data_IF_468180100229
#
_entry.id   IF_468180100229
#
_cell.length_a   1.000
_cell.length_b   1.000
_cell.length_c   1.000
_cell.angle_alpha   90.00
_cell.angle_beta   90.00
_cell.angle_gamma   90.00
#
_symmetry.space_group_name_H-M   'P 1'
#
loop_
_entity.id
_entity.type
_entity.pdbx_description
1 polymer ?
#
# COMPACT_ATOMS: atom_id res chain seq x y z
N UNK A 1 6.66 -9.87 13.33
CA UNK A 1 6.16 -9.67 12.21
C UNK A 1 5.72 -8.18 11.21
N UNK A 2 6.05 -8.42 9.82
CA UNK A 2 6.22 -7.20 9.12
C UNK A 2 5.07 -7.03 8.77
N UNK A 3 4.72 -5.83 8.22
CA UNK A 3 3.65 -5.21 7.30
C UNK A 3 4.25 -4.19 6.22
N UNK A 4 3.68 -3.88 5.18
CA UNK A 4 3.88 -3.00 4.19
C UNK A 4 2.76 -2.37 4.34
N UNK A 5 2.46 -0.91 4.13
CA UNK A 5 1.63 -0.27 3.52
C UNK A 5 0.86 -0.16 2.39
N UNK A 6 -0.41 -0.30 1.89
CA UNK A 6 -0.97 -0.27 0.57
C UNK A 6 -1.43 1.09 0.18
N UNK A 7 -1.68 1.41 -0.91
CA UNK A 7 -2.70 2.60 -1.33
C UNK A 7 -3.32 2.32 -2.39
N UNK A 8 -4.36 3.31 -2.97
CA UNK A 8 -5.23 2.95 -4.18
C UNK A 8 -5.01 4.15 -4.78
N UNK A 9 -4.68 4.29 -6.30
CA UNK A 9 -4.88 5.09 -6.89
C UNK A 9 -5.66 4.86 -8.32
N UNK A 10 -6.32 5.86 -9.19
CA UNK A 10 -6.19 5.30 -10.00
C UNK A 10 -5.59 5.29 -11.25
N UNK A 11 -5.41 4.76 -12.44
CA UNK A 11 -4.63 4.32 -13.41
C UNK A 11 -5.25 5.29 -14.47
N UNK A 12 -5.86 6.75 -14.14
CA UNK A 12 -5.82 7.50 -15.33
C UNK A 12 -4.72 8.10 -15.70
N UNK A 13 -5.06 8.59 -17.32
CA UNK A 13 -3.96 9.10 -17.80
C UNK A 13 -3.20 10.58 -17.06
N UNK A 14 -2.16 10.45 -16.95
CA UNK A 14 -1.55 11.82 -16.13
C UNK A 14 -0.32 12.10 -17.17
N UNK A 15 -0.19 13.51 -17.69
CA UNK A 15 0.99 13.74 -17.79
C UNK A 15 1.47 14.60 -16.94
N UNK A 16 3.01 14.50 -17.52
CA UNK A 16 4.28 15.60 -16.50
C UNK A 16 5.42 15.54 -17.04
N UNK A 17 5.25 16.85 -17.83
CA UNK A 17 6.19 17.29 -18.34
C UNK A 17 6.36 16.48 -20.06
N UNK A 18 7.65 15.54 -20.06
CA UNK A 18 7.58 14.84 -21.25
C UNK A 18 6.80 13.63 -20.99
N UNK A 19 6.75 13.06 -20.06
CA UNK A 19 6.29 11.79 -19.67
C UNK A 19 4.48 11.93 -19.38
N UNK A 20 4.56 10.52 -19.48
CA UNK A 20 2.70 10.42 -19.98
C UNK A 20 2.28 8.92 -19.34
N UNK A 21 1.26 8.53 -18.65
CA UNK A 21 1.27 7.02 -17.77
C UNK A 21 0.72 6.57 -19.28
N UNK A 22 0.97 5.24 -19.32
CA UNK A 22 1.09 4.25 -20.66
C UNK A 22 -0.34 4.02 -20.62
N UNK A 23 -1.36 3.55 -21.61
CA UNK A 23 -2.71 3.05 -22.24
C UNK A 23 -2.65 1.87 -21.12
N UNK A 24 -1.53 1.07 -20.58
CA UNK A 24 -1.69 -0.20 -19.85
C UNK A 24 -1.12 0.37 -18.50
N UNK A 25 -1.71 0.14 -17.41
CA UNK A 25 -0.63 0.14 -16.48
C UNK A 25 -0.27 -1.13 -15.75
N UNK A 26 0.78 -1.63 -15.62
CA UNK A 26 1.49 -3.12 -15.20
C UNK A 26 1.78 -3.09 -13.89
N UNK A 27 1.92 -3.99 -12.96
CA UNK A 27 2.68 -4.54 -11.79
C UNK A 27 4.09 -3.66 -11.77
N UNK A 28 4.75 -3.46 -10.83
CA UNK A 28 6.02 -3.29 -10.97
C UNK A 28 6.38 -1.80 -11.65
N UNK A 29 5.31 -0.75 -12.49
CA UNK A 29 5.66 0.44 -12.80
C UNK A 29 5.37 1.50 -11.28
N UNK A 30 6.43 2.95 -11.50
CA UNK A 30 5.93 3.66 -10.44
C UNK A 30 5.19 4.49 -10.84
N UNK A 31 5.03 4.91 -8.99
CA UNK A 31 3.74 5.67 -9.18
C UNK A 31 4.37 7.14 -8.52
N UNK A 32 4.21 8.14 -8.89
CA UNK A 32 5.19 9.69 -9.03
C UNK A 32 4.43 10.58 -7.91
N UNK A 33 4.46 11.21 -7.15
CA UNK A 33 3.62 12.08 -5.71
C UNK A 33 3.06 12.62 -6.72
N UNK A 34 2.97 13.03 -8.14
CA UNK A 34 1.86 14.08 -9.02
C UNK A 34 0.99 13.04 -9.58
N UNK A 35 0.99 11.67 -9.10
CA UNK A 35 -0.53 10.84 -9.93
C UNK A 35 0.70 10.28 -11.21
N UNK A 36 1.50 10.86 -11.57
CA UNK A 36 2.23 10.06 -12.73
C UNK A 36 2.31 8.55 -12.51
N UNK A 37 1.97 7.67 -13.12
CA UNK A 37 2.44 5.74 -13.29
C UNK A 37 3.31 5.44 -14.64
N UNK A 38 4.57 5.64 -14.60
CA UNK A 38 5.54 5.62 -15.43
C UNK A 38 6.40 4.16 -15.23
N UNK A 39 6.28 3.24 -16.46
CA UNK A 39 7.27 2.33 -16.21
C UNK A 39 8.90 2.15 -15.85
N UNK A 40 9.78 3.71 -15.56
CA UNK A 40 10.68 3.68 -15.69
C UNK A 40 11.03 4.49 -14.40
N UNK A 41 12.46 4.44 -13.92
CA UNK A 41 12.47 5.90 -12.96
C UNK A 41 12.75 6.75 -13.84
N UNK A 42 12.32 7.87 -13.08
CA UNK A 42 12.75 9.23 -14.07
C UNK A 42 13.39 9.85 -12.32
N UNK A 43 14.50 10.65 -12.81
CA UNK A 43 15.57 11.49 -12.12
C UNK A 43 15.16 12.54 -11.79
N UNK A 44 15.48 12.61 -10.37
CA UNK A 44 15.36 14.11 -9.68
C UNK A 44 13.26 13.84 -9.06
N UNK A 45 12.93 12.89 -10.12
CA UNK A 45 11.27 12.71 -9.00
C UNK A 45 10.82 11.88 -8.16
N UNK A 46 10.06 12.18 -6.89
CA UNK A 46 9.52 11.52 -5.64
C UNK A 46 9.01 10.47 -6.19
N UNK A 47 9.26 8.92 -6.69
CA UNK A 47 8.38 7.64 -6.49
C UNK A 47 7.62 7.49 -5.37
N UNK A 48 6.43 7.63 -5.01
CA UNK A 48 5.15 7.69 -4.03
C UNK A 48 5.33 5.81 -3.88
N UNK A 49 4.91 4.98 -4.27
CA UNK A 49 4.84 3.80 -4.50
C UNK A 49 4.84 2.96 -5.55
N UNK A 50 4.74 1.66 -5.58
CA UNK A 50 5.06 0.42 -6.80
C UNK A 50 3.36 -0.16 -7.54
N UNK A 51 3.18 0.36 -8.83
CA UNK A 51 1.92 -0.96 -9.04
C UNK A 51 2.06 -2.02 -8.24
N UNK A 52 0.93 -2.48 -7.64
CA UNK A 52 1.01 -4.20 -7.12
C UNK A 52 -0.06 -5.11 -7.97
N UNK A 53 -1.54 -4.33 -8.07
CA UNK A 53 -2.36 -4.94 -9.01
C UNK A 53 -3.23 -4.39 -9.99
N UNK A 54 -3.59 -4.31 -10.88
CA UNK A 54 -4.55 -3.44 -11.84
C UNK A 54 -5.77 -4.29 -11.42
N UNK A 55 -7.20 -3.53 -11.17
CA UNK A 55 -8.41 -4.27 -11.45
C UNK A 55 -9.44 -2.91 -12.15
N UNK A 56 -9.76 -2.79 -13.52
CA UNK A 56 -10.02 -2.03 -14.32
C UNK A 56 -9.07 -0.43 -13.98
N UNK A 57 -10.19 0.45 -13.84
CA UNK A 57 -9.13 1.79 -13.44
C UNK A 57 -8.73 1.64 -11.91
N UNK A 58 -8.51 0.91 -11.42
CA UNK A 58 -7.99 1.27 -9.66
C UNK A 58 -6.73 -0.11 -9.60
N UNK A 59 -5.90 0.97 -9.21
CA UNK A 59 -4.78 0.45 -8.58
C UNK A 59 -4.36 0.27 -7.23
N UNK A 60 -4.21 -1.06 -7.09
CA UNK A 60 -3.86 -1.27 -5.48
C UNK A 60 -1.99 -1.35 -5.56
N UNK A 61 -1.44 -0.58 -4.77
CA UNK A 61 -0.26 -0.13 -5.23
C UNK A 61 0.88 -0.30 -3.52
N UNK A 62 1.61 -0.66 -3.53
CA UNK A 62 2.88 -0.74 -2.45
C UNK A 62 3.24 0.15 -2.29
N UNK A 63 3.94 1.10 -0.84
CA UNK A 63 4.63 1.93 -0.39
C UNK A 63 5.90 1.67 -0.48
N UNK A 64 6.70 2.24 -0.11
CA UNK A 64 7.85 2.51 0.14
C UNK A 64 8.76 2.02 1.13
N UNK A 65 8.05 2.03 2.15
CA UNK A 65 8.52 1.77 3.34
C UNK A 65 7.25 0.19 4.14
N UNK A 66 8.30 -0.37 4.91
CA UNK A 66 8.06 -1.13 5.67
C UNK A 66 7.45 -0.77 7.22
N UNK A 67 7.32 -1.86 7.96
CA UNK A 67 7.43 -1.60 9.94
C UNK A 67 7.07 -3.23 9.91
N UNK A 68 8.05 -3.15 11.55
CA UNK A 68 8.09 -4.65 12.23
C UNK A 68 7.43 -4.09 13.55
N UNK A 69 6.14 -4.15 13.49
CA UNK A 69 5.49 -4.13 14.89
C UNK A 69 3.97 -5.00 15.06
N UNK A 70 3.75 -4.75 16.50
CA UNK A 70 2.28 -6.29 16.45
C UNK A 70 1.13 -5.88 15.85
N UNK A 71 0.35 -6.31 15.63
CA UNK A 71 -0.64 -5.95 15.18
C UNK A 71 -1.31 -5.27 16.24
N UNK A 72 -1.64 -5.58 16.80
CA UNK A 72 -2.19 -4.83 18.75
C UNK A 72 -1.03 -5.78 19.72
N UNK A 73 -0.48 -4.56 20.54
CA UNK A 73 -0.28 -4.86 21.82
C UNK A 73 -1.03 -5.58 22.54
N UNK A 74 -2.54 -5.12 22.39
CA UNK A 74 -3.38 -5.48 23.44
C UNK A 74 -4.40 -6.57 22.48
N UNK A 75 -4.86 -7.34 23.43
CA UNK A 75 -5.85 -8.44 22.71
C UNK A 75 -7.04 -7.84 21.90
N UNK A 76 -7.01 -6.96 20.79
CA UNK A 76 -8.02 -6.52 20.22
C UNK A 76 -8.45 -7.45 19.41
N UNK A 77 -10.07 -7.81 19.26
CA UNK A 77 -10.97 -8.21 18.70
C UNK A 77 -11.60 -7.91 17.71
N UNK A 78 -11.16 -8.11 16.35
CA UNK A 78 -11.42 -7.24 15.21
C UNK A 78 -12.32 -7.85 14.46
N UNK A 79 -13.15 -9.16 14.96
CA UNK A 79 -13.78 -10.42 14.10
C UNK A 79 -14.99 -9.48 12.82
N UNK A 80 -15.47 -8.08 12.88
CA UNK A 80 -15.89 -7.37 11.90
C UNK A 80 -15.00 -7.03 10.60
N UNK A 81 -14.08 -7.25 10.69
CA UNK A 81 -13.28 -6.98 9.24
C UNK A 81 -12.43 -8.49 8.94
N UNK A 82 -12.66 -9.22 9.55
CA UNK A 82 -12.26 -10.84 8.79
C UNK A 82 -12.62 -11.05 7.86
N UNK A 83 -13.97 -10.60 7.19
CA UNK A 83 -14.56 -10.93 5.72
C UNK A 83 -14.23 -9.65 4.85
N UNK A 84 -13.77 -8.95 5.46
CA UNK A 84 -13.77 -7.50 4.61
C UNK A 84 -12.39 -7.62 3.30
N UNK A 85 -12.78 -7.55 2.36
CA UNK A 85 -12.19 -7.70 0.94
C UNK A 85 -11.27 -6.22 0.67
N UNK A 86 -11.51 -5.18 1.43
CA UNK A 86 -10.92 -3.84 0.86
C UNK A 86 -10.73 -3.68 2.49
N UNK A 87 -9.22 -3.22 2.53
CA UNK A 87 -8.24 -2.72 3.47
C UNK A 87 -8.24 -1.38 3.75
N UNK A 88 -8.97 -0.53 3.23
CA UNK A 88 -8.91 0.84 3.61
C UNK A 88 -9.98 1.10 4.41
N UNK A 89 -11.53 0.11 4.20
CA UNK A 89 -12.26 0.28 5.25
C UNK A 89 -11.93 -0.74 6.41
N UNK A 90 -11.18 -2.03 6.29
CA UNK A 90 -11.11 -2.75 7.35
C UNK A 90 -9.92 -1.52 8.13
N UNK A 91 -9.00 -1.32 7.45
CA UNK A 91 -8.20 -0.26 8.63
C UNK A 91 -8.95 0.29 9.40
N UNK A 92 -9.91 1.28 9.10
CA UNK A 92 -10.91 2.20 9.44
C UNK A 92 -11.42 1.42 10.12
N UNK A 93 -12.23 0.36 9.95
CA UNK A 93 -13.23 -0.33 11.04
C UNK A 93 -12.22 -0.68 12.41
N UNK A 94 -10.88 -1.41 12.28
CA UNK A 94 -9.67 -1.62 13.13
C UNK A 94 -9.74 -0.21 14.00
N UNK A 95 -9.68 0.98 13.87
CA UNK A 95 -9.03 1.90 14.24
C UNK A 95 -10.75 2.29 14.86
N UNK A 96 -11.37 2.02 14.38
CA UNK A 96 -12.65 2.46 15.46
C UNK A 96 -13.42 1.30 16.47
N UNK A 97 -13.01 0.05 16.39
CA UNK A 97 -12.83 -0.04 17.14
C UNK A 97 -11.92 -0.53 18.19
N UNK A 98 -10.69 -0.24 17.99
CA UNK A 98 -9.99 0.20 18.69
C UNK A 98 -10.39 1.20 20.19
N UNK A 99 -10.09 2.71 19.14
CA UNK A 99 -11.20 3.59 20.11
C UNK A 99 -12.44 2.90 20.90
N UNK A 100 -13.30 2.82 21.01
CA UNK A 100 -14.09 2.22 21.38
C UNK A 100 -13.77 1.42 22.61
N UNK A 101 -12.72 0.41 21.98
CA UNK A 101 -12.13 -0.87 23.36
C UNK A 101 -11.39 -0.12 24.26
N UNK A 102 -10.83 0.86 24.21
CA UNK A 102 -9.22 1.72 24.14
C UNK A 102 -8.29 0.96 24.29
N UNK A 103 -8.04 0.16 23.11
CA UNK A 103 -6.92 -0.84 22.80
C UNK A 103 -6.05 -0.79 21.73
N UNK A 104 -4.73 -0.94 21.95
CA UNK A 104 -3.67 -0.56 20.63
C UNK A 104 -4.22 -1.19 19.28
N UNK A 105 -3.96 -0.70 18.12
CA UNK A 105 -3.94 -1.24 17.16
C UNK A 105 -2.62 -0.82 16.57
N UNK A 106 -1.97 -0.66 16.60
CA UNK A 106 -0.47 -0.27 16.41
C UNK A 106 -0.57 -0.33 14.59
N UNK A 107 -0.53 -1.83 14.02
CA UNK A 107 -0.17 -1.82 12.73
C UNK A 107 -1.28 -1.42 11.53
N UNK A 108 -2.71 -0.81 12.62
CA UNK A 108 -3.36 -0.15 11.37
C UNK A 108 -3.09 0.85 11.96
N UNK A 109 -2.85 1.52 12.84
CA UNK A 109 -2.60 3.07 13.23
C UNK A 109 -1.46 3.41 12.16
N UNK A 110 -0.09 2.89 11.93
CA UNK A 110 1.01 3.36 11.89
C UNK A 110 0.56 3.27 10.33
N UNK A 111 0.18 2.63 9.66
CA UNK A 111 -0.85 2.36 7.91
C UNK A 111 -1.86 3.70 7.91
N UNK A 112 -2.41 3.95 8.70
CA UNK A 112 -3.51 5.40 8.70
C UNK A 112 -2.69 7.01 8.50
N UNK A 113 -1.38 6.81 9.51
CA UNK A 113 -0.56 8.01 9.89
C UNK A 113 0.59 7.80 8.82
N UNK A 114 0.77 6.66 8.11
CA UNK A 114 1.54 6.83 6.81
C UNK A 114 1.37 8.34 6.34
N UNK A 115 2.72 9.15 5.95
CA UNK A 115 2.42 10.38 5.26
C UNK A 115 4.17 10.59 4.83
N UNK A 116 4.32 9.43 4.29
CA UNK A 116 5.61 9.56 3.68
C UNK A 116 6.27 9.54 1.74
N UNK A 117 6.63 10.34 1.27
CA UNK A 117 7.02 10.13 -0.05
C UNK A 117 6.32 10.50 -0.71
N UNK A 118 5.39 11.61 -0.63
CA UNK A 118 3.81 12.25 -0.98
C UNK A 118 2.37 11.59 -0.93
N UNK A 119 2.45 10.10 0.02
CA UNK A 119 1.16 9.91 0.29
C UNK A 119 0.96 10.67 1.39
N UNK A 120 -0.38 10.81 1.62
CA UNK A 120 -1.72 11.85 2.49
C UNK A 120 -1.82 10.68 3.63
N UNK A 121 -1.36 11.48 4.99
CA UNK A 121 -2.24 10.45 6.37
C UNK A 121 -3.61 10.59 5.57
N UNK A 122 -4.01 9.02 6.27
CA UNK A 122 -5.57 8.52 5.97
C UNK A 122 -5.85 7.90 4.73
N UNK A 123 -4.59 8.10 3.39
CA UNK A 123 -4.66 7.50 2.76
C UNK A 123 -3.95 6.19 2.17
N UNK A 124 -3.29 5.74 2.74
CA UNK A 124 -2.69 4.29 3.16
C UNK A 124 -3.03 3.49 4.23
N UNK A 125 -2.90 2.60 4.03
CA UNK A 125 -4.54 1.10 4.69
C UNK A 125 -3.23 0.16 5.02
N UNK A 126 -3.79 -0.68 5.99
CA UNK A 126 -3.31 -2.31 6.33
C UNK A 126 -3.80 -3.09 5.06
N UNK A 127 -3.19 -4.01 3.93
CA UNK A 127 -4.06 -4.41 3.08
C UNK A 127 -5.00 -5.35 4.03
N UNK A 128 -6.19 -5.89 3.39
CA UNK A 128 -6.72 -6.97 3.32
C UNK A 128 -5.87 -8.49 2.78
N UNK A 129 -6.33 -9.70 3.58
CA UNK A 129 -5.88 -11.11 3.11
C UNK A 129 -5.95 -10.99 1.30
N UNK A 130 -7.19 -10.54 1.07
CA UNK A 130 -7.41 -10.77 -0.76
C UNK A 130 -6.19 -9.92 -0.99
N UNK A 131 -6.35 -8.77 -0.98
CA UNK A 131 -5.32 -7.32 -1.25
C UNK A 131 -3.84 -8.35 -1.35
N UNK A 132 -3.77 -8.80 0.12
CA UNK A 132 -1.82 -9.30 0.06
C UNK A 132 -1.81 -10.51 -0.96
N UNK A 133 -2.99 -11.10 -1.19
CA UNK A 133 -2.80 -12.47 -2.03
C UNK A 133 -2.34 -11.60 -4.27
N UNK A 134 -3.32 -10.61 -4.22
CA UNK A 134 -3.50 -9.95 -5.46
C UNK A 134 -1.80 -9.56 -5.22
N UNK A 135 -1.41 -9.26 -4.48
CA UNK A 135 0.08 -8.63 -4.21
C UNK A 135 1.20 -9.20 -4.10
N UNK A 136 1.01 -10.50 -3.43
CA UNK A 136 2.44 -11.53 -3.59
C UNK A 136 1.92 -12.16 -4.96
N UNK A 137 0.96 -12.54 -5.65
CA UNK A 137 1.18 -12.77 -6.84
C UNK A 137 1.79 -11.96 -7.85
N UNK A 138 1.89 -10.48 -7.80
CA UNK A 138 3.14 -9.90 -8.85
C UNK A 138 3.77 -9.77 -8.23
N UNK A 139 4.49 -10.67 -6.64
CA UNK A 139 5.57 -9.94 -6.43
C UNK A 139 6.94 -9.82 -6.54
N UNK A 140 6.89 -10.66 -7.82
CA UNK A 140 8.41 -10.83 -8.60
C UNK A 140 8.69 -9.39 -8.81
N UNK A 141 8.13 -8.83 -10.25
CA UNK A 141 7.47 -7.43 -10.37
C UNK A 141 7.87 -6.20 -9.56
N UNK A 142 6.92 -6.31 -8.73
CA UNK A 142 7.29 -5.35 -7.64
C UNK A 142 8.80 -5.39 -6.49
N UNK A 143 9.18 -6.83 -6.48
CA UNK A 143 10.29 -6.61 -5.59
C UNK A 143 11.44 -6.04 -6.91
N UNK A 144 11.47 -6.20 -7.88
CA UNK A 144 12.39 -5.63 -9.21
C UNK A 144 12.38 -4.12 -9.06
N UNK A 145 11.52 -3.79 -8.90
CA UNK A 145 11.12 -2.55 -8.62
C UNK A 145 11.97 -1.33 -7.56
N UNK A 146 11.04 -2.24 -6.50
CA UNK A 146 11.80 -2.10 -4.93
C UNK A 146 13.04 -2.28 -4.66
N UNK A 147 13.86 -3.16 -5.08
CA UNK A 147 15.22 -3.36 -5.31
C UNK A 147 15.72 -1.83 -6.42
N UNK A 148 15.10 -1.41 -7.61
CA UNK A 148 15.86 -0.45 -8.15
C UNK A 148 16.03 0.57 -7.30
N UNK A 149 14.88 1.01 -6.27
CA UNK A 149 14.90 2.15 -5.38
C UNK A 149 16.00 1.96 -4.34
N UNK A 150 16.44 0.66 -4.15
CA UNK A 150 17.53 0.27 -2.87
C UNK A 150 16.52 0.38 -1.49
N UNK A 151 15.10 -0.13 -1.76
CA UNK A 151 14.30 -0.35 -0.57
C UNK A 151 14.18 -1.68 -0.10
N UNK A 152 13.62 -1.82 1.04
CA UNK A 152 13.03 -3.11 1.25
C UNK A 152 12.10 -3.78 0.35
N UNK A 153 12.35 -5.29 0.40
CA UNK A 153 11.80 -5.66 -0.49
C UNK A 153 10.52 -6.96 0.05
N UNK A 154 9.15 -7.10 -0.21
CA UNK A 154 8.44 -8.12 0.10
C UNK A 154 8.74 -9.38 0.21
N UNK A 155 8.83 -9.83 1.06
CA UNK A 155 9.74 -11.13 2.09
C UNK A 155 9.14 -11.16 3.44
N UNK A 156 9.03 -12.84 3.66
CA UNK A 156 8.42 -13.20 4.94
C UNK A 156 7.01 -13.31 5.27
N UNK A 157 6.52 -12.80 6.48
CA UNK A 157 5.24 -12.90 6.98
C UNK A 157 4.46 -11.68 7.17
N UNK A 158 3.69 -11.80 6.37
CA UNK A 158 2.52 -9.93 7.11
C UNK A 158 1.41 -10.01 7.20
N UNK A 159 1.09 -9.08 8.32
CA UNK A 159 -0.23 -8.82 8.66
C UNK A 159 -1.36 -8.32 7.62
N UNK A 160 -2.57 -8.67 8.05
CA UNK A 160 -3.41 -8.66 7.14
C UNK A 160 -4.14 -7.48 8.20
N UNK A 161 -5.32 -7.07 7.75
CA UNK A 161 -6.30 -6.08 8.46
C UNK A 161 -7.62 -7.29 8.49
#
# INVERSE_FOLDING_TARGET
>A
MHFFVAITVSSQVVSSGKYETPKRVLPGMYIYADGLIYPEIIEGRQVMAIVGSVDGSDVLAVCLQEACLPWSSDWLEAKATQKMTGGKEATRKILEISRKKRQEAEAAQWCYDYAEDGVKQGEAFLPSLTELEKLFANKAAINASLNALGVALLEGWYWSS
#
